data_IF_740720923551
#
_entry.id   IF_740720923551
#
_cell.length_a   1.000
_cell.length_b   1.000
_cell.length_c   1.000
_cell.angle_alpha   90.00
_cell.angle_beta   90.00
_cell.angle_gamma   90.00
#
_symmetry.space_group_name_H-M   'P 1'
#
loop_
_entity.id
_entity.type
_entity.pdbx_description
1 polymer ?
#
# COMPACT_ATOMS: atom_id res chain seq x y z
N UNK A 1 -17.62 -11.33 17.01
CA UNK A 1 -16.89 -10.73 15.56
C UNK A 1 -15.13 -11.60 15.65
N UNK A 2 -15.21 -11.98 14.14
CA UNK A 2 -13.73 -12.90 14.08
C UNK A 2 -13.43 -11.98 12.82
N UNK A 3 -11.81 -11.12 13.29
CA UNK A 3 -11.31 -10.69 12.49
C UNK A 3 -10.03 -11.45 12.03
N UNK A 4 -10.44 -11.73 10.26
CA UNK A 4 -9.38 -12.20 9.64
C UNK A 4 -8.13 -11.72 9.20
N UNK A 5 -6.98 -11.82 9.78
CA UNK A 5 -5.71 -10.87 9.55
C UNK A 5 -4.49 -11.30 9.18
N UNK A 6 -4.50 -11.17 7.46
CA UNK A 6 -2.97 -11.88 7.21
C UNK A 6 -1.65 -10.99 6.83
N UNK A 7 -1.98 -9.49 7.70
CA UNK A 7 -0.35 -9.21 7.93
C UNK A 7 -0.45 -8.95 9.51
N UNK A 8 -0.88 -8.87 10.29
CA UNK A 8 -1.13 -9.12 11.69
C UNK A 8 -0.79 -10.67 12.71
N UNK A 9 -1.77 -11.38 11.70
CA UNK A 9 -1.51 -12.95 11.97
C UNK A 9 -2.44 -12.95 12.94
N UNK A 10 -2.66 -13.69 14.13
CA UNK A 10 -3.50 -14.35 14.87
C UNK A 10 -3.80 -13.38 16.22
N UNK A 11 -3.38 -12.27 16.35
CA UNK A 11 -3.60 -11.08 17.08
C UNK A 11 -3.48 -11.53 18.77
N UNK A 12 -2.47 -12.89 18.81
CA UNK A 12 -1.93 -12.88 20.26
C UNK A 12 -1.16 -12.19 20.93
N UNK A 13 -1.59 -12.01 22.22
CA UNK A 13 -1.08 -10.92 23.20
C UNK A 13 0.03 -11.27 23.45
N UNK A 14 0.93 -9.98 23.10
CA UNK A 14 2.77 -10.15 23.52
C UNK A 14 2.48 -10.43 25.06
N UNK A 15 3.65 -10.83 25.69
CA UNK A 15 4.13 -11.53 27.39
C UNK A 15 4.56 -10.14 27.98
N UNK A 16 5.00 -9.38 26.75
CA UNK A 16 5.88 -8.13 27.59
C UNK A 16 5.27 -7.23 26.70
N UNK A 17 4.26 -6.48 25.93
CA UNK A 17 3.66 -5.31 25.25
C UNK A 17 4.71 -4.12 25.53
N UNK A 18 4.87 -3.92 24.22
CA UNK A 18 4.69 -2.33 23.97
C UNK A 18 4.17 -1.62 24.63
N UNK A 19 4.70 -0.48 24.85
CA UNK A 19 3.41 0.85 24.96
C UNK A 19 1.97 0.94 24.28
N UNK A 20 2.44 0.87 22.87
CA UNK A 20 1.59 0.86 21.97
C UNK A 20 0.68 -0.57 21.41
N UNK A 21 1.15 -1.11 22.00
CA UNK A 21 0.64 -2.66 21.96
C UNK A 21 -0.12 -2.71 23.29
N UNK A 22 -0.07 -2.64 24.20
CA UNK A 22 -0.81 -2.29 25.46
C UNK A 22 -2.05 -1.70 25.19
N UNK A 23 -1.97 -0.01 24.71
CA UNK A 23 -3.03 0.46 24.49
C UNK A 23 -4.10 -0.14 23.45
N UNK A 24 -3.49 -0.98 22.48
CA UNK A 24 -4.42 -1.46 21.61
C UNK A 24 -5.31 -2.45 22.56
N UNK A 25 -5.00 -3.33 23.04
CA UNK A 25 -5.07 -4.53 23.84
C UNK A 25 -5.93 -3.86 24.96
N UNK A 26 -5.88 -2.24 25.52
CA UNK A 26 -7.01 -2.06 26.45
C UNK A 26 -7.89 -1.10 25.55
N UNK A 27 -8.17 -0.75 24.81
CA UNK A 27 -8.84 -0.10 23.39
C UNK A 27 -9.65 -1.38 23.12
N UNK A 28 -9.28 -2.47 22.38
CA UNK A 28 -10.12 -3.86 22.40
C UNK A 28 -10.95 -4.46 24.07
N UNK A 29 -10.52 -4.56 24.90
CA UNK A 29 -10.89 -4.92 25.79
C UNK A 29 -11.88 -3.70 26.24
N UNK A 30 -11.71 -2.86 26.43
CA UNK A 30 -13.18 -1.79 26.50
C UNK A 30 -14.25 -1.77 25.21
N UNK A 31 -14.12 -1.91 24.17
CA UNK A 31 -14.73 -2.78 22.78
C UNK A 31 -15.90 -3.60 23.64
N UNK A 32 -14.80 -4.74 23.82
CA UNK A 32 -15.71 -5.89 24.30
C UNK A 32 -16.80 -5.56 25.61
N UNK A 33 -16.53 -5.18 26.53
CA UNK A 33 -17.04 -4.11 27.54
C UNK A 33 -17.72 -3.46 27.50
N UNK A 34 -17.85 -2.58 26.24
CA UNK A 34 -18.49 -1.53 25.90
C UNK A 34 -20.42 -1.78 25.01
N UNK A 35 -19.63 -2.69 24.55
CA UNK A 35 -20.79 -3.83 23.54
C UNK A 35 -20.78 -4.71 23.65
N UNK A 36 -21.01 -5.21 24.37
CA UNK A 36 -20.98 -7.02 25.14
C UNK A 36 -20.38 -7.62 23.66
N UNK A 37 -19.82 -7.40 22.77
CA UNK A 37 -18.60 -8.23 22.48
C UNK A 37 -18.01 -9.23 21.92
N UNK A 38 -17.77 -10.15 21.56
CA UNK A 38 -16.41 -10.76 21.81
C UNK A 38 -15.51 -10.35 20.28
N UNK A 39 -14.58 -10.37 20.21
CA UNK A 39 -13.52 -9.67 19.36
C UNK A 39 -12.62 -10.81 19.43
N UNK A 40 -12.21 -11.62 18.06
CA UNK A 40 -11.05 -12.63 17.99
C UNK A 40 -10.41 -12.48 16.96
N UNK A 41 -9.13 -12.64 16.82
CA UNK A 41 -8.59 -11.95 15.56
C UNK A 41 -7.82 -13.33 15.10
N UNK A 42 -7.43 -13.87 13.96
CA UNK A 42 -7.07 -15.17 13.08
C UNK A 42 -6.25 -15.02 12.49
N UNK A 43 -5.40 -15.98 12.28
CA UNK A 43 -4.47 -15.54 10.91
C UNK A 43 -5.59 -15.80 9.64
N UNK A 44 -5.45 -14.52 8.71
CA UNK A 44 -6.16 -14.76 7.67
C UNK A 44 -5.68 -15.01 6.08
N UNK A 45 -4.70 -16.14 6.51
CA UNK A 45 -3.91 -16.36 5.20
C UNK A 45 -2.58 -15.58 5.21
N UNK A 46 -1.87 -15.37 3.83
CA UNK A 46 -1.25 -14.76 3.72
C UNK A 46 -1.26 -13.44 2.49
N UNK A 47 -0.45 -13.14 2.11
CA UNK A 47 -0.61 -12.34 1.09
C UNK A 47 -1.28 -12.68 -0.54
N UNK A 48 -0.75 -13.80 -0.52
CA UNK A 48 -1.67 -14.80 -1.99
C UNK A 48 -2.73 -15.38 -1.56
N UNK A 49 -3.09 -15.59 -0.32
CA UNK A 49 -4.13 -16.43 -0.11
C UNK A 49 -5.11 -15.28 0.91
N UNK A 50 -5.09 -14.79 1.34
CA UNK A 50 -5.80 -13.50 2.24
C UNK A 50 -7.60 -13.77 1.84
N UNK A 51 -7.66 -13.51 0.70
CA UNK A 51 -9.10 -13.66 0.25
C UNK A 51 -9.74 -15.19 0.28
N UNK A 52 -9.11 -16.45 0.58
CA UNK A 52 -9.35 -17.73 0.83
C UNK A 52 -10.33 -18.33 1.62
N UNK A 53 -10.39 -17.57 2.85
CA UNK A 53 -10.89 -17.57 4.17
C UNK A 53 -12.32 -16.95 3.45
N UNK A 54 -11.85 -16.02 2.63
CA UNK A 54 -13.35 -14.91 2.68
C UNK A 54 -14.36 -15.67 1.74
N UNK A 55 -13.69 -16.25 1.03
CA UNK A 55 -14.55 -17.64 -0.52
C UNK A 55 -15.01 -18.43 0.55
N UNK A 56 -14.36 -19.01 1.04
CA UNK A 56 -14.50 -20.64 1.27
C UNK A 56 -15.58 -20.36 2.76
N UNK A 57 -16.25 -19.22 3.17
CA UNK A 57 -17.20 -19.09 4.41
C UNK A 57 -18.36 -18.54 3.59
N UNK A 58 -17.99 -17.71 2.33
CA UNK A 58 -19.46 -17.50 1.25
C UNK A 58 -19.82 -18.70 1.05
N UNK A 59 -18.95 -19.77 0.32
CA UNK A 59 -19.48 -20.52 0.14
C UNK A 59 -20.21 -21.62 0.90
N UNK A 60 -19.70 -21.79 2.56
CA UNK A 60 -20.17 -22.28 3.44
C UNK A 60 -20.48 -21.43 5.08
N UNK A 61 -21.62 -20.29 5.05
CA UNK A 61 -21.46 -19.40 5.75
C UNK A 61 -22.02 -20.23 7.17
N UNK A 62 -21.17 -19.90 8.47
CA UNK A 62 -22.03 -20.88 9.50
C UNK A 62 -22.79 -20.12 10.56
N UNK A 63 -23.06 -18.57 9.97
CA UNK A 63 -24.17 -17.27 10.82
C UNK A 63 -23.22 -16.62 11.71
N UNK A 64 -21.66 -16.71 11.68
CA UNK A 64 -20.67 -15.82 12.57
C UNK A 64 -20.40 -14.36 11.31
N UNK A 65 -20.33 -13.66 12.57
CA UNK A 65 -20.00 -11.64 11.88
C UNK A 65 -18.26 -12.21 11.94
N UNK A 66 -18.36 -11.89 10.58
CA UNK A 66 -16.26 -12.08 10.36
C UNK A 66 -16.44 -10.73 9.52
N UNK A 67 -15.06 -10.38 9.88
CA UNK A 67 -14.31 -9.06 9.13
C UNK A 67 -12.90 -9.95 8.66
N UNK A 68 -12.42 -8.82 7.67
CA UNK A 68 -11.53 -9.60 6.50
C UNK A 68 -10.47 -8.02 6.50
N UNK A 69 -8.99 -8.71 7.35
CA UNK A 69 -8.18 -7.38 6.55
C UNK A 69 -7.54 -8.19 5.17
N UNK A 70 -7.98 -7.68 4.24
CA UNK A 70 -7.51 -8.13 3.38
C UNK A 70 -6.55 -6.92 1.78
N UNK A 71 -5.94 -7.88 1.06
CA UNK A 71 -4.62 -7.02 -0.01
C UNK A 71 -5.10 -6.41 -0.83
N UNK A 72 -5.51 -4.74 -1.24
CA UNK A 72 -6.43 -4.29 -1.59
C UNK A 72 -6.62 -4.61 -3.07
N UNK A 73 -5.90 -5.46 -4.23
CA UNK A 73 -5.74 -5.93 -5.13
C UNK A 73 -6.76 -7.38 -5.78
N UNK A 74 -7.68 -7.55 -4.43
CA UNK A 74 -8.34 -8.53 -4.19
C UNK A 74 -9.82 -8.09 -3.95
N UNK A 75 -9.51 -7.37 -3.53
CA UNK A 75 -11.34 -6.76 -3.36
C UNK A 75 -12.40 -6.41 -4.64
N UNK A 76 -11.89 -6.21 -6.06
CA UNK A 76 -12.29 -5.90 -7.00
C UNK A 76 -12.60 -7.23 -7.30
N UNK A 77 -12.03 -8.23 -7.36
CA UNK A 77 -12.54 -9.41 -7.57
C UNK A 77 -13.62 -9.99 -7.04
N UNK A 78 -13.31 -9.81 -5.34
CA UNK A 78 -14.35 -10.82 -4.34
C UNK A 78 -15.47 -9.83 -4.84
N UNK A 79 -15.87 -8.39 -4.65
CA UNK A 79 -17.01 -7.69 -5.02
C UNK A 79 -17.51 -8.01 -6.51
N UNK A 80 -16.73 -8.69 -7.27
CA UNK A 80 -17.60 -8.87 -8.49
C UNK A 80 -18.01 -10.29 -8.77
N UNK A 81 -17.42 -10.98 -7.60
CA UNK A 81 -18.21 -12.40 -7.89
C UNK A 81 -18.86 -13.00 -6.01
N UNK A 82 -19.95 -11.03 -5.82
CA UNK A 82 -20.00 -11.16 -4.75
C UNK A 82 -20.03 -11.95 -3.37
N UNK A 83 -18.12 -12.12 -2.84
CA UNK A 83 -18.09 -12.55 -1.77
C UNK A 83 -18.36 -11.10 -1.17
N UNK A 84 -17.71 -9.87 -1.27
CA UNK A 84 -17.39 -9.39 -0.57
C UNK A 84 -19.09 -8.68 -0.24
N UNK A 85 -19.39 -8.02 1.02
CA UNK A 85 -20.72 -7.09 0.92
C UNK A 85 -20.49 -6.16 1.88
N UNK A 86 -21.12 -4.98 0.90
CA UNK A 86 -21.27 -3.84 0.81
C UNK A 86 -21.72 -3.06 2.56
N UNK A 87 -20.88 -1.67 2.97
CA UNK A 87 -20.90 -1.48 4.25
C UNK A 87 -22.69 -0.65 4.17
N UNK A 88 -23.32 -0.84 3.37
CA UNK A 88 -24.79 0.03 3.32
C UNK A 88 -24.39 1.41 3.42
N UNK A 89 -25.81 1.63 4.18
CA UNK A 89 -25.45 3.50 4.41
C UNK A 89 -24.82 3.65 5.86
N UNK A 90 -23.97 2.90 6.02
CA UNK A 90 -22.60 3.70 6.87
C UNK A 90 -22.40 5.36 6.58
N UNK A 91 -22.47 5.86 7.62
CA UNK A 91 -22.08 6.87 7.87
C UNK A 91 -20.40 7.42 8.01
N UNK A 92 -20.25 7.58 6.49
CA UNK A 92 -18.29 7.97 6.75
C UNK A 92 -17.93 9.24 6.65
N UNK A 93 -18.69 9.96 6.90
CA UNK A 93 -18.13 11.59 7.29
C UNK A 93 -17.32 12.01 8.36
N UNK A 94 -16.97 10.45 9.40
CA UNK A 94 -15.54 10.96 10.59
C UNK A 94 -14.71 11.14 9.93
N UNK A 95 -13.71 12.15 10.38
CA UNK A 95 -12.46 12.43 9.83
C UNK A 95 -11.36 11.16 10.13
N UNK A 96 -12.33 10.24 10.55
CA UNK A 96 -11.13 9.39 11.42
C UNK A 96 -10.79 8.51 9.97
N UNK A 97 -11.89 8.15 9.25
CA UNK A 97 -11.61 7.50 7.89
C UNK A 97 -10.88 8.03 6.60
N UNK A 98 -9.78 7.16 5.79
CA UNK A 98 -9.34 7.82 4.99
C UNK A 98 -10.05 7.67 3.74
N UNK A 99 -10.28 8.86 2.90
CA UNK A 99 -11.37 9.40 1.59
C UNK A 99 -10.47 8.79 0.80
N UNK A 100 -8.87 8.16 0.80
CA UNK A 100 -9.02 7.49 -0.55
C UNK A 100 -9.39 6.21 -0.65
N UNK A 101 -8.97 5.19 0.64
CA UNK A 101 -9.62 4.29 0.65
C UNK A 101 -10.79 4.04 0.11
N UNK A 102 -11.50 4.85 1.01
CA UNK A 102 -12.92 5.28 0.42
C UNK A 102 -13.51 5.28 -1.15
N UNK A 103 -12.78 5.55 -1.61
CA UNK A 103 -12.72 6.53 -3.35
C UNK A 103 -12.38 5.10 -4.11
N UNK A 104 -11.15 4.36 -3.56
CA UNK A 104 -10.94 3.28 -4.21
C UNK A 104 -11.90 2.18 -4.41
N UNK A 105 -12.34 1.93 -2.92
CA UNK A 105 -13.24 0.79 -3.40
C UNK A 105 -14.69 0.85 -3.26
N UNK A 106 -15.39 2.32 -3.87
CA UNK A 106 -16.47 2.54 -3.71
C UNK A 106 -16.86 1.94 -5.61
N UNK A 107 -17.89 0.92 -5.57
CA UNK A 107 -17.84 0.26 -6.94
C UNK A 107 -19.49 0.98 -7.15
N UNK A 108 -19.97 1.71 -8.35
CA UNK A 108 -21.09 2.40 -8.13
C UNK A 108 -21.13 3.14 -6.92
N UNK A 109 -22.78 2.93 -6.43
CA UNK A 109 -23.08 3.64 -4.76
C UNK A 109 -22.84 3.24 -3.89
N UNK A 110 -21.77 1.84 -3.64
CA UNK A 110 -21.58 1.04 -2.50
C UNK A 110 -20.09 1.06 -2.40
N UNK A 111 -19.61 0.92 -1.09
CA UNK A 111 -18.52 0.91 -0.46
C UNK A 111 -18.27 -0.23 0.10
N UNK A 112 -17.24 -0.93 -0.21
CA UNK A 112 -16.77 -1.81 -0.03
C UNK A 112 -15.55 -2.24 0.57
N UNK A 113 -14.64 -1.29 0.89
CA UNK A 113 -13.34 -0.93 1.69
C UNK A 113 -13.47 -0.14 2.32
N UNK A 114 -12.62 -0.22 3.77
CA UNK A 114 -12.67 0.89 4.33
C UNK A 114 -10.74 0.80 5.20
N UNK A 115 -10.26 2.08 5.90
CA UNK A 115 -9.34 2.74 6.45
C UNK A 115 -9.50 3.29 7.27
N UNK A 116 -8.68 3.49 7.88
CA UNK A 116 -9.05 4.77 9.06
C UNK A 116 -7.02 5.27 8.69
N UNK A 117 -6.79 6.30 9.12
CA UNK A 117 -5.72 7.51 9.35
C UNK A 117 -5.43 7.89 7.91
N UNK A 118 -4.14 8.69 8.16
CA UNK A 118 -3.71 9.33 6.60
C UNK A 118 -3.18 7.71 5.55
N UNK A 119 -3.35 8.54 4.24
CA UNK A 119 -2.49 7.50 3.51
C UNK A 119 -0.59 8.08 3.60
N UNK A 120 0.11 6.81 3.86
CA UNK A 120 1.44 6.72 4.17
C UNK A 120 2.08 7.17 2.85
N UNK A 121 2.97 7.81 2.57
CA UNK A 121 3.88 7.02 1.06
C UNK A 121 4.66 6.10 1.47
N UNK A 122 4.30 5.43 -0.07
CA UNK A 122 5.37 3.99 -0.31
C UNK A 122 6.38 4.20 -1.07
N UNK A 123 6.26 4.84 -1.82
CA UNK A 123 7.03 4.72 -3.00
C UNK A 123 8.15 5.75 -2.37
N UNK A 124 9.59 5.78 -2.27
CA UNK A 124 10.29 7.01 -2.45
C UNK A 124 11.87 6.34 -2.67
N UNK A 125 12.55 7.01 -2.56
CA UNK A 125 14.12 6.98 -3.15
C UNK A 125 14.61 6.88 -1.93
N UNK A 126 15.71 5.91 -1.32
CA UNK A 126 16.54 6.15 0.16
C UNK A 126 17.85 5.68 -0.78
N UNK A 127 18.98 6.68 0.00
CA UNK A 127 19.86 7.05 -0.28
C UNK A 127 21.12 6.74 1.03
N UNK A 128 22.13 6.21 0.61
CA UNK A 128 23.17 6.07 1.42
C UNK A 128 24.03 7.08 1.38
N UNK A 129 23.83 8.22 2.22
CA UNK A 129 24.87 9.37 2.46
C UNK A 129 26.71 8.96 2.37
N UNK A 130 27.11 7.92 3.39
CA UNK A 130 28.32 7.19 3.09
C UNK A 130 28.54 7.13 1.73
N UNK A 131 27.93 6.47 0.93
CA UNK A 131 28.48 5.72 -0.60
C UNK A 131 28.09 7.29 -1.50
N UNK A 132 27.37 8.15 -1.38
CA UNK A 132 27.64 9.58 -1.77
C UNK A 132 28.64 10.26 -1.31
N UNK A 133 29.31 10.39 0.03
CA UNK A 133 30.70 10.74 0.00
C UNK A 133 31.37 10.63 -0.16
N UNK A 134 31.82 9.21 -0.18
CA UNK A 134 32.77 8.01 -0.97
C UNK A 134 33.26 8.80 -2.95
N UNK A 135 31.83 8.94 -3.24
CA UNK A 135 31.21 9.64 -4.59
C UNK A 135 31.13 11.38 -4.49
N UNK A 136 32.29 11.91 -3.60
CA UNK A 136 32.94 12.67 -3.54
C UNK A 136 31.30 13.96 -3.67
N UNK A 137 29.85 13.31 -3.23
CA UNK A 137 28.35 13.93 -3.69
C UNK A 137 28.18 14.65 -2.22
N UNK A 138 28.22 15.78 -2.03
CA UNK A 138 27.39 16.26 -0.73
C UNK A 138 25.93 15.96 -1.15
N UNK A 139 25.36 15.06 -0.12
CA UNK A 139 24.03 14.34 -0.01
C UNK A 139 22.93 15.55 0.50
N UNK A 140 23.45 16.95 0.92
CA UNK A 140 22.57 17.79 1.25
C UNK A 140 22.22 18.38 -0.11
N UNK A 141 22.80 18.22 -1.21
CA UNK A 141 22.99 18.83 -2.40
C UNK A 141 21.20 18.09 -2.62
N UNK A 142 21.03 16.86 -2.63
CA UNK A 142 19.31 16.23 -3.12
C UNK A 142 18.23 16.91 -2.03
N UNK A 143 18.47 17.03 -0.81
CA UNK A 143 17.27 18.06 -0.36
C UNK A 143 17.28 19.30 -0.55
N UNK A 144 18.30 20.09 -1.04
CA UNK A 144 18.44 21.65 -1.72
C UNK A 144 17.91 21.38 -3.29
N UNK A 145 17.72 20.00 -3.85
CA UNK A 145 17.45 20.18 -5.77
C UNK A 145 16.00 20.07 -5.40
N UNK A 146 15.29 19.08 -4.24
CA UNK A 146 14.09 19.06 -3.98
C UNK A 146 13.58 20.48 -3.29
N UNK A 147 13.98 21.04 -2.50
CA UNK A 147 13.31 22.48 -1.95
C UNK A 147 13.67 23.48 -2.65
N UNK A 148 13.66 23.32 -3.97
CA UNK A 148 14.21 24.30 -4.76
C UNK A 148 13.26 23.74 -6.39
N UNK A 149 12.88 22.92 -6.33
CA UNK A 149 12.21 22.20 -7.49
C UNK A 149 13.09 21.67 -8.31
N UNK A 150 14.44 21.56 -8.47
CA UNK A 150 15.50 21.11 -8.95
C UNK A 150 15.76 19.46 -9.24
N UNK A 151 15.14 18.61 -8.59
CA UNK A 151 15.39 17.07 -8.50
C UNK A 151 14.51 16.55 -9.53
N UNK A 152 14.95 16.61 -10.50
CA UNK A 152 14.16 16.05 -11.53
C UNK A 152 14.86 14.47 -12.34
N UNK A 153 14.09 13.89 -12.98
CA UNK A 153 14.82 12.49 -13.98
C UNK A 153 16.16 13.04 -14.43
N UNK A 154 16.54 13.54 -14.85
CA UNK A 154 17.51 14.02 -15.23
C UNK A 154 18.89 14.56 -13.76
N UNK A 155 18.51 14.85 -13.45
CA UNK A 155 19.29 15.33 -12.17
C UNK A 155 19.42 13.64 -10.97
N UNK A 156 18.82 13.09 -11.23
CA UNK A 156 18.67 11.66 -10.79
C UNK A 156 19.41 10.84 -11.45
N UNK A 157 19.17 10.44 -13.21
CA UNK A 157 20.59 9.89 -13.90
C UNK A 157 21.61 10.79 -13.61
N UNK A 158 22.06 11.75 -13.47
CA UNK A 158 23.12 12.45 -13.33
C UNK A 158 24.08 12.23 -12.04
N UNK A 159 23.14 11.42 -11.51
CA UNK A 159 23.80 11.17 -9.89
C UNK A 159 23.60 9.75 -10.18
N UNK A 160 23.47 8.63 -10.49
CA UNK A 160 23.58 7.56 -10.96
C UNK A 160 24.51 6.95 -11.69
N UNK A 161 25.26 7.98 -12.42
CA UNK A 161 26.09 7.98 -13.83
C UNK A 161 27.38 8.12 -12.90
N UNK A 162 27.15 9.06 -11.78
CA UNK A 162 28.65 9.02 -11.08
C UNK A 162 28.59 7.90 -10.17
N UNK A 163 27.66 7.67 -9.55
CA UNK A 163 27.40 6.44 -8.57
C UNK A 163 27.35 5.00 -8.71
N UNK A 164 27.66 5.08 -10.28
CA UNK A 164 28.15 3.31 -11.29
C UNK A 164 29.01 3.33 -11.64
N UNK A 165 30.05 2.36 -10.95
CA UNK A 165 31.47 2.58 -10.77
C UNK A 165 31.65 1.07 -10.77
N UNK A 166 32.86 0.78 -12.16
CA UNK A 166 33.69 -0.05 -12.09
C UNK A 166 34.92 0.42 -11.80
N UNK A 167 35.17 -0.56 -10.17
CA UNK A 167 36.18 -0.05 -9.35
C UNK A 167 37.67 -1.03 -9.20
N UNK A 168 37.81 -1.40 -10.51
CA UNK A 168 38.91 -2.32 -10.39
C UNK A 168 39.16 -2.14 -12.06
N UNK A 169 38.17 -1.35 -12.81
CA UNK A 169 39.04 -1.46 -14.27
C UNK A 169 38.88 -3.15 -14.98
N UNK A 170 38.16 -3.95 -14.54
CA UNK A 170 38.00 -5.42 -15.08
C UNK A 170 36.76 -5.63 -16.23
N UNK A 171 36.06 -4.36 -16.39
CA UNK A 171 35.24 -3.87 -17.27
C UNK A 171 33.66 -4.46 -16.94
N UNK A 172 33.56 -4.78 -15.47
CA UNK A 172 32.26 -5.41 -14.97
C UNK A 172 31.65 -3.98 -13.94
N UNK A 173 30.70 -3.83 -14.02
CA UNK A 173 29.89 -2.78 -12.94
C UNK A 173 29.97 -3.24 -11.66
N UNK A 174 30.96 -3.00 -10.17
CA UNK A 174 30.84 -3.16 -8.81
C UNK A 174 30.34 -2.82 -8.21
N UNK A 175 29.96 -1.55 -8.59
CA UNK A 175 28.89 -0.53 -7.30
C UNK A 175 27.89 -0.42 -8.49
N UNK A 176 26.36 -0.23 -8.02
CA UNK A 176 25.25 0.41 -9.12
C UNK A 176 24.57 1.43 -7.95
N UNK A 177 24.15 2.26 -9.01
CA UNK A 177 23.77 4.03 -8.63
C UNK A 177 22.34 3.78 -7.86
N UNK A 178 21.64 2.15 -8.51
CA UNK A 178 20.68 2.56 -7.70
C UNK A 178 20.22 0.96 -7.61
N UNK A 179 19.47 0.36 -6.83
CA UNK A 179 18.73 -0.88 -6.64
C UNK A 179 17.52 -1.36 -6.62
N UNK A 180 16.27 -1.76 -6.97
CA UNK A 180 15.26 -1.59 -6.28
C UNK A 180 14.14 -2.95 -7.01
N UNK A 181 12.87 -2.82 -6.90
CA UNK A 181 12.09 -3.61 -7.59
C UNK A 181 11.56 -3.33 -8.90
N UNK A 182 11.89 -3.34 -9.82
CA UNK A 182 11.56 -3.34 -11.13
C UNK A 182 9.92 -2.78 -11.44
N UNK A 183 9.49 -3.69 -11.03
CA UNK A 183 7.96 -3.14 -10.77
C UNK A 183 7.29 -2.18 -10.27
N UNK A 184 7.85 -1.63 -8.86
CA UNK A 184 7.64 -0.53 -7.99
C UNK A 184 8.19 0.66 -8.92
N UNK A 185 9.14 0.49 -9.76
CA UNK A 185 9.55 1.59 -10.12
C UNK A 185 8.75 1.75 -11.67
N UNK A 186 8.26 0.83 -12.36
CA UNK A 186 7.37 1.28 -13.13
C UNK A 186 6.34 2.02 -12.89
N UNK A 187 5.63 1.43 -11.57
CA UNK A 187 4.13 1.97 -11.35
C UNK A 187 4.70 3.34 -10.89
N UNK A 188 5.72 3.82 -10.07
CA UNK A 188 6.02 4.85 -9.70
C UNK A 188 6.27 5.98 -10.82
N UNK A 189 7.15 5.69 -11.46
CA UNK A 189 7.39 6.17 -13.06
C UNK A 189 6.66 7.08 -13.38
N UNK A 190 5.74 5.88 -14.06
CA UNK A 190 3.99 6.11 -14.54
C UNK A 190 3.26 6.98 -13.77
N UNK A 191 3.40 6.72 -12.50
CA UNK A 191 2.33 8.13 -11.64
C UNK A 191 3.17 9.56 -11.81
N UNK A 192 4.05 9.17 -10.93
CA UNK A 192 4.89 10.90 -11.62
C UNK A 192 4.85 11.38 -12.78
N UNK A 193 5.07 10.37 -14.04
CA UNK A 193 4.70 11.08 -15.58
C UNK A 193 3.40 11.41 -15.58
N UNK A 194 2.69 11.53 -14.45
CA UNK A 194 0.94 11.54 -14.75
C UNK A 194 0.55 10.67 -15.66
N UNK A 195 0.77 9.52 -16.07
CA UNK A 195 0.48 8.23 -16.76
C UNK A 195 -0.56 7.78 -15.77
N UNK A 196 -1.62 6.68 -16.10
CA UNK A 196 -2.46 5.27 -15.54
C UNK A 196 -2.49 4.50 -16.38
N UNK A 197 -2.56 3.13 -15.21
CA UNK A 197 -2.88 2.11 -16.04
C UNK A 197 -4.06 1.75 -16.46
N UNK A 198 -5.16 2.63 -15.34
CA UNK A 198 -6.68 1.91 -16.32
C UNK A 198 -7.38 3.71 -15.84
N UNK A 199 -8.58 3.92 -16.73
CA UNK A 199 -8.81 5.18 -16.17
C UNK A 199 -10.37 5.24 -16.92
N UNK A 200 -11.31 5.86 -16.14
CA UNK A 200 -13.18 5.60 -16.70
C UNK A 200 -13.11 6.93 -17.94
N UNK A 201 -13.54 6.23 -18.98
CA UNK A 201 -14.67 6.70 -19.60
C UNK A 201 -15.57 8.11 -19.78
N UNK A 202 -15.94 8.85 -20.42
CA UNK A 202 -17.55 9.74 -20.29
C UNK A 202 -18.43 8.89 -19.88
N UNK A 203 -18.80 7.86 -20.01
CA UNK A 203 -20.10 6.65 -19.58
C UNK A 203 -19.78 5.96 -18.66
N UNK A 204 -18.34 6.43 -17.60
CA UNK A 204 -18.08 5.35 -16.47
C UNK A 204 -17.38 4.07 -16.57
N UNK A 205 -17.38 3.72 -18.16
CA UNK A 205 -16.51 2.51 -18.16
C UNK A 205 -15.18 2.42 -18.01
N UNK A 206 -14.78 1.31 -17.83
CA UNK A 206 -12.95 1.28 -17.12
C UNK A 206 -12.44 1.02 -18.75
N UNK A 207 -11.23 1.82 -18.43
CA UNK A 207 -10.23 1.47 -20.03
C UNK A 207 -8.97 1.60 -19.19
N UNK A 208 -8.23 1.02 -20.57
CA UNK A 208 -6.63 0.73 -20.60
C UNK A 208 -6.05 2.11 -20.81
N UNK A 209 -5.62 2.47 -20.04
CA UNK A 209 -4.56 3.77 -20.59
C UNK A 209 -3.01 3.55 -20.45
N UNK A 210 -2.39 2.16 -20.59
CA UNK A 210 -1.17 2.01 -20.41
C UNK A 210 -0.47 2.38 -22.02
N UNK A 211 -1.55 2.94 -23.08
CA UNK A 211 -0.87 3.47 -24.40
C UNK A 211 -0.78 4.86 -24.49
N UNK A 212 -1.12 5.56 -23.66
CA UNK A 212 -1.22 7.36 -23.35
C UNK A 212 0.50 7.13 -23.46
N UNK A 213 0.52 8.63 -24.05
CA UNK A 213 1.84 9.26 -24.45
C UNK A 213 2.39 8.98 -23.02
N UNK A 214 1.89 9.70 -21.76
CA UNK A 214 2.33 9.68 -20.23
C UNK A 214 2.79 8.54 -19.71
N UNK A 215 2.05 7.51 -20.26
CA UNK A 215 2.64 6.04 -19.81
C UNK A 215 3.86 5.12 -20.32
N UNK A 216 3.60 5.24 -21.26
CA UNK A 216 4.55 5.22 -22.71
C UNK A 216 5.84 5.97 -22.45
N UNK A 217 6.08 7.28 -21.93
CA UNK A 217 7.29 7.89 -21.92
C UNK A 217 8.04 8.08 -20.32
N UNK A 218 6.92 7.20 -19.51
CA UNK A 218 7.09 6.91 -18.13
C UNK A 218 8.55 5.76 -18.29
#
# INVERSE_FOLDING_TARGET
ITIYDYWSGDGARAAEPTEEQQAQYDYRDWIEATYNVKVEQKQGGDWGTCAEEMINFTSAPDGSLRAYIIEPGKVGSLVSNGVAASWGDYDFSAEKWNDFTLNAWKIGDATYGVSTGATEPRGCIYFNKRLLEEANIDWNTIYDMQANGTWTWAALEDLLKKTTLDTDNDGAIDKWGISGSGDDMYVLATFVNGGTFFDFDAEGKLQPTMNSNETIEA
#
